data_IF_954281715104
#
_entry.id   IF_954281715104
#
_cell.length_a   1.000
_cell.length_b   1.000
_cell.length_c   1.000
_cell.angle_alpha   90.00
_cell.angle_beta   90.00
_cell.angle_gamma   90.00
#
_symmetry.space_group_name_H-M   'P 1'
#
loop_
_entity.id
_entity.type
_entity.pdbx_description
1 polymer ?
#
# COMPACT_ATOMS: atom_id res chain seq x y z
N UNK A 1 3.10 14.66 -17.77
CA UNK A 1 2.35 13.70 -17.54
C UNK A 1 1.11 13.64 -16.27
N UNK A 2 1.93 13.97 -15.28
CA UNK A 2 0.38 14.91 -14.58
C UNK A 2 -0.25 16.00 -15.10
N UNK A 3 -1.82 16.30 -14.75
CA UNK A 3 -2.21 17.44 -15.30
C UNK A 3 -3.44 17.62 -14.49
N UNK A 4 -4.47 18.14 -14.59
CA UNK A 4 -5.81 18.54 -13.75
C UNK A 4 -6.48 16.95 -13.57
N UNK A 5 -6.39 16.10 -14.99
CA UNK A 5 -7.42 15.00 -15.04
C UNK A 5 -6.95 13.83 -14.36
N UNK A 6 -5.00 13.78 -14.77
CA UNK A 6 -4.36 12.40 -13.84
C UNK A 6 -3.14 13.20 -12.66
N UNK A 7 -3.26 12.63 -11.70
CA UNK A 7 -2.27 13.14 -10.64
C UNK A 7 -1.85 11.89 -10.13
N UNK A 8 0.08 11.84 -9.98
CA UNK A 8 0.62 10.78 -9.31
C UNK A 8 0.71 10.98 -8.23
N UNK A 9 1.12 9.74 -7.46
CA UNK A 9 1.42 9.49 -6.35
C UNK A 9 2.51 8.57 -6.06
N UNK A 10 3.87 9.06 -6.11
CA UNK A 10 4.57 7.62 -5.43
C UNK A 10 4.61 6.92 -4.22
N UNK A 11 4.14 5.81 -4.59
CA UNK A 11 4.34 4.56 -3.35
C UNK A 11 5.29 4.09 -3.58
N UNK A 12 5.19 2.97 -2.64
CA UNK A 12 6.44 2.14 -2.20
C UNK A 12 6.96 1.05 -3.21
N UNK A 13 8.15 1.13 -3.45
CA UNK A 13 8.94 0.69 -4.41
C UNK A 13 7.79 0.78 -5.90
N UNK A 14 8.19 -0.26 -6.71
CA UNK A 14 7.47 -0.50 -7.53
C UNK A 14 5.69 0.28 -8.10
N UNK A 15 5.07 0.24 -6.87
CA UNK A 15 3.72 0.44 -6.22
C UNK A 15 3.75 2.18 -6.49
N UNK A 16 2.73 2.66 -7.55
CA UNK A 16 2.60 3.70 -7.82
C UNK A 16 0.67 4.31 -7.53
N UNK A 17 0.06 5.53 -7.05
CA UNK A 17 -1.04 5.69 -7.53
C UNK A 17 -1.45 6.36 -8.80
N UNK A 18 -2.15 6.32 -9.92
CA UNK A 18 -2.99 7.19 -10.62
C UNK A 18 -4.05 7.74 -10.11
N UNK A 19 -4.44 9.05 -9.87
CA UNK A 19 -5.60 9.12 -9.59
C UNK A 19 -6.41 9.86 -10.83
N UNK A 20 -7.32 9.27 -11.03
CA UNK A 20 -8.30 9.43 -12.47
C UNK A 20 -9.10 10.68 -12.22
N UNK A 21 -9.63 12.22 -12.32
CA UNK A 21 -10.85 12.72 -12.18
C UNK A 21 -11.55 12.80 -13.54
N UNK A 22 -12.50 12.01 -13.43
CA UNK A 22 -13.63 11.79 -13.89
C UNK A 22 -13.18 11.03 -15.10
N UNK A 23 -12.71 9.99 -14.13
CA UNK A 23 -11.89 8.71 -15.10
C UNK A 23 -13.37 8.14 -14.97
N UNK A 24 -13.19 6.36 -15.91
CA UNK A 24 -14.13 5.55 -16.07
C UNK A 24 -13.60 4.32 -15.18
N UNK A 25 -14.51 3.34 -14.43
CA UNK A 25 -13.79 2.33 -13.45
C UNK A 25 -14.17 1.40 -14.06
N UNK A 26 -15.17 1.65 -15.28
CA UNK A 26 -15.96 0.29 -16.28
C UNK A 26 -15.02 -1.07 -17.04
N UNK A 27 -13.70 -0.34 -16.92
CA UNK A 27 -12.93 -0.96 -18.07
C UNK A 27 -11.93 -2.57 -16.92
N UNK A 28 -12.13 -3.40 -18.35
CA UNK A 28 -11.27 -4.25 -17.68
C UNK A 28 -9.46 -4.21 -17.78
N UNK A 29 -8.69 -4.52 -16.93
CA UNK A 29 -7.78 -4.46 -16.89
C UNK A 29 -7.11 -5.37 -16.14
N UNK A 30 -5.81 -6.63 -16.48
CA UNK A 30 -5.05 -7.29 -15.86
C UNK A 30 -4.08 -7.13 -15.29
N UNK A 31 -4.11 -7.40 -13.95
CA UNK A 31 -2.88 -7.58 -13.22
C UNK A 31 -1.35 -7.77 -13.94
N UNK A 32 -0.52 -7.29 -13.47
CA UNK A 32 0.52 -7.60 -14.19
C UNK A 32 1.31 -8.81 -13.95
N UNK A 33 0.74 -9.25 -12.16
CA UNK A 33 1.69 -10.28 -11.83
C UNK A 33 0.61 -11.78 -12.29
N UNK A 34 -0.82 -11.26 -13.03
CA UNK A 34 -1.00 -12.81 -13.55
C UNK A 34 -0.51 -13.15 -15.38
N UNK A 35 0.46 -12.23 -15.62
CA UNK A 35 1.05 -12.05 -16.83
C UNK A 35 2.48 -12.16 -17.08
N UNK A 36 2.87 -12.21 -16.21
CA UNK A 36 4.64 -12.42 -15.84
C UNK A 36 5.20 -12.89 -17.10
N UNK A 37 5.93 -12.07 -17.73
CA UNK A 37 6.85 -13.50 -18.57
C UNK A 37 6.12 -13.24 -19.95
N UNK A 38 4.82 -12.55 -20.22
CA UNK A 38 4.21 -12.59 -21.16
C UNK A 38 4.58 -11.52 -22.48
N UNK A 39 3.61 -11.36 -23.37
CA UNK A 39 4.09 -10.18 -24.61
C UNK A 39 2.43 -9.12 -23.87
N UNK A 40 2.83 -7.88 -24.33
CA UNK A 40 2.43 -6.75 -23.25
C UNK A 40 0.78 -6.46 -24.01
N UNK A 41 1.25 -6.52 -25.69
CA UNK A 41 0.30 -6.13 -26.50
C UNK A 41 -0.91 -6.19 -26.33
N UNK A 42 -1.64 -7.42 -25.97
CA UNK A 42 -2.99 -7.85 -26.22
C UNK A 42 -3.53 -7.50 -24.61
N UNK A 43 -2.57 -6.68 -24.08
CA UNK A 43 -3.55 -6.51 -22.38
C UNK A 43 -3.39 -4.95 -22.39
N UNK A 44 -2.32 -4.30 -22.98
CA UNK A 44 -2.82 -2.97 -23.24
C UNK A 44 -3.72 -2.30 -24.11
N UNK A 45 -4.54 -2.97 -24.82
CA UNK A 45 -5.52 -2.55 -25.96
C UNK A 45 -6.69 -2.04 -25.52
N UNK A 46 -6.85 -2.05 -24.17
CA UNK A 46 -7.96 -1.42 -23.07
C UNK A 46 -7.16 -0.51 -23.07
N UNK A 47 -6.42 0.42 -23.06
CA UNK A 47 -5.77 1.73 -23.09
C UNK A 47 -5.98 2.42 -23.95
N UNK A 48 -6.16 1.65 -25.52
CA UNK A 48 -5.87 2.31 -26.88
C UNK A 48 -7.37 2.84 -27.48
N UNK A 49 -8.27 2.09 -26.87
CA UNK A 49 -9.60 2.53 -26.64
C UNK A 49 -9.96 3.39 -25.90
N UNK A 50 -9.24 4.48 -24.72
CA UNK A 50 -9.64 5.40 -24.31
C UNK A 50 -8.37 6.21 -24.36
N UNK A 51 -8.77 7.57 -25.20
CA UNK A 51 -7.88 8.14 -25.91
C UNK A 51 -7.10 9.12 -24.93
N UNK A 52 -7.51 9.44 -23.40
CA UNK A 52 -6.53 9.61 -22.68
C UNK A 52 -5.91 9.16 -21.84
N UNK A 53 -5.60 7.55 -21.75
CA UNK A 53 -5.03 6.96 -21.65
C UNK A 53 -3.97 6.42 -22.55
N UNK A 54 -4.36 6.07 -24.20
CA UNK A 54 -3.73 5.75 -24.58
C UNK A 54 -2.56 7.21 -24.96
N UNK A 55 -2.97 8.20 -25.16
CA UNK A 55 -2.02 9.58 -24.76
C UNK A 55 -1.17 9.28 -23.67
N UNK A 56 -1.88 9.30 -22.40
CA UNK A 56 -0.78 8.67 -20.99
C UNK A 56 0.46 8.15 -21.11
N UNK A 57 -0.39 6.69 -21.83
CA UNK A 57 0.78 5.44 -21.73
C UNK A 57 1.93 6.47 -22.86
N UNK A 58 1.55 6.54 -23.79
CA UNK A 58 2.87 6.47 -25.18
C UNK A 58 3.49 7.74 -24.25
N UNK A 59 2.96 8.99 -23.82
CA UNK A 59 3.92 10.25 -23.00
C UNK A 59 4.54 9.76 -21.77
N UNK A 60 4.34 8.32 -20.94
CA UNK A 60 4.45 7.86 -19.72
C UNK A 60 6.12 7.07 -20.04
N UNK A 61 5.78 6.06 -21.44
CA UNK A 61 7.00 5.48 -22.07
C UNK A 61 7.92 6.41 -22.81
N UNK A 62 7.51 7.63 -23.24
CA UNK A 62 8.49 8.18 -23.68
C UNK A 62 9.41 8.93 -22.42
N UNK A 63 9.10 9.22 -21.57
CA UNK A 63 9.76 10.21 -20.43
C UNK A 63 10.20 8.87 -20.18
N UNK A 64 9.89 8.18 -19.60
CA UNK A 64 10.54 6.59 -18.91
C UNK A 64 11.49 5.95 -19.61
N UNK A 65 11.63 5.79 -21.17
CA UNK A 65 12.83 5.19 -21.73
C UNK A 65 13.94 6.37 -22.15
N UNK A 66 13.49 7.49 -21.91
CA UNK A 66 14.67 8.39 -21.74
C UNK A 66 14.99 8.95 -20.39
N UNK A 67 14.94 8.34 -19.75
CA UNK A 67 15.51 8.79 -17.73
C UNK A 67 17.12 8.40 -18.08
N UNK A 68 17.65 9.06 -17.47
CA UNK A 68 19.17 8.87 -17.53
C UNK A 68 19.07 7.14 -17.14
N UNK A 69 19.22 7.10 -15.25
CA UNK A 69 18.91 5.86 -14.82
C UNK A 69 18.04 4.70 -16.09
N UNK A 70 17.57 4.64 -16.63
CA UNK A 70 17.24 3.73 -17.97
C UNK A 70 17.98 3.44 -18.69
N UNK A 71 18.62 4.46 -19.06
CA UNK A 71 19.52 4.48 -19.97
C UNK A 71 21.34 4.01 -19.37
N UNK A 72 21.40 4.28 -18.33
CA UNK A 72 22.36 3.42 -18.28
C UNK A 72 22.15 1.73 -17.30
N UNK A 73 20.99 1.73 -16.86
CA UNK A 73 20.48 0.16 -16.83
C UNK A 73 20.21 -0.75 -18.14
N UNK A 74 20.07 0.13 -19.29
CA UNK A 74 19.64 -0.67 -20.71
C UNK A 74 21.92 -0.52 -21.46
N UNK A 75 22.46 0.25 -20.94
CA UNK A 75 24.25 -0.14 -21.34
C UNK A 75 24.76 -1.10 -20.38
N UNK A 76 24.41 -1.17 -19.02
CA UNK A 76 24.76 -2.57 -18.59
C UNK A 76 23.56 -4.12 -18.66
N UNK A 77 23.30 -4.22 -19.98
CA UNK A 77 22.47 -5.20 -19.82
C UNK A 77 21.42 -5.21 -19.05
N UNK A 78 20.96 -4.35 -18.16
CA UNK A 78 19.68 -4.34 -16.98
C UNK A 78 18.36 -4.25 -17.48
N UNK A 79 17.30 -4.91 -17.49
CA UNK A 79 15.44 -4.29 -17.25
C UNK A 79 15.45 -3.04 -16.92
N UNK A 80 15.27 -1.95 -17.86
CA UNK A 80 14.93 -0.44 -17.52
C UNK A 80 13.62 -0.96 -17.10
N UNK A 81 12.85 0.28 -16.15
CA UNK A 81 11.64 0.19 -15.92
C UNK A 81 10.63 1.51 -17.34
N UNK A 82 10.23 0.84 -18.46
CA UNK A 82 10.45 1.98 -19.42
C UNK A 82 8.34 2.26 -19.29
N UNK A 83 7.77 1.38 -19.04
CA UNK A 83 6.85 1.82 -18.82
C UNK A 83 5.55 2.03 -17.43
N UNK A 84 4.40 2.27 -17.61
CA UNK A 84 3.20 2.12 -16.41
C UNK A 84 2.35 0.94 -16.90
N UNK A 85 1.82 0.20 -15.57
CA UNK A 85 1.05 -0.52 -16.15
C UNK A 85 -0.27 -0.24 -14.81
N UNK A 86 -1.10 0.28 -15.99
CA UNK A 86 -2.07 1.01 -14.83
C UNK A 86 -4.05 -0.17 -14.46
N UNK A 87 -3.72 -0.55 -13.21
CA UNK A 87 -4.70 -2.08 -12.72
C UNK A 87 -4.90 -1.51 -11.29
N UNK A 88 -6.37 -2.27 -11.03
CA UNK A 88 -6.75 -2.17 -9.53
C UNK A 88 -7.63 -0.94 -9.88
N UNK A 89 -8.48 -0.69 -10.64
CA UNK A 89 -9.06 1.08 -10.81
C UNK A 89 -10.03 0.96 -9.42
N UNK A 90 -10.55 1.98 -8.86
CA UNK A 90 -11.46 1.61 -8.01
C UNK A 90 -12.22 3.51 -7.58
N UNK A 91 -13.17 3.50 -7.05
CA UNK A 91 -13.67 4.85 -6.97
C UNK A 91 -13.12 4.60 -5.44
N UNK A 92 -12.93 5.79 -5.07
CA UNK A 92 -13.31 6.04 -3.40
C UNK A 92 -14.20 5.51 -2.49
N UNK A 93 -14.18 4.72 -1.91
CA UNK A 93 -15.22 3.67 -1.41
C UNK A 93 -16.19 5.23 -0.06
N UNK A 94 -17.64 5.19 -0.10
CA UNK A 94 -18.43 5.90 0.39
C UNK A 94 -18.30 5.22 1.54
N UNK A 95 -18.03 5.19 2.56
CA UNK A 95 -18.29 4.33 4.04
C UNK A 95 -18.95 5.37 5.47
N UNK A 96 -19.58 5.11 6.40
CA UNK A 96 -19.38 5.53 7.49
C UNK A 96 -18.26 5.55 8.38
N UNK A 97 -18.24 6.61 9.15
CA UNK A 97 -17.26 6.20 10.18
C UNK A 97 -17.16 5.19 11.04
N UNK A 98 -16.58 5.03 11.89
CA UNK A 98 -16.88 4.43 13.42
C UNK A 98 -17.03 5.29 14.05
N UNK A 99 -16.93 6.85 14.28
CA UNK A 99 -18.08 7.61 14.84
C UNK A 99 -19.15 7.46 14.72
N UNK A 100 -19.54 7.81 13.06
CA UNK A 100 -21.11 8.21 13.01
C UNK A 100 -21.66 6.87 13.51
N UNK A 101 -20.99 5.66 13.53
CA UNK A 101 -21.68 4.02 13.90
C UNK A 101 -21.62 3.39 14.88
N UNK A 102 -20.73 4.24 15.78
CA UNK A 102 -20.51 3.42 17.10
C UNK A 102 -19.94 5.02 18.11
N UNK A 103 -19.87 6.13 17.46
CA UNK A 103 -19.33 6.79 18.65
C UNK A 103 -17.43 7.22 18.85
N UNK A 104 -17.10 6.02 18.28
CA UNK A 104 -15.43 5.70 18.61
C UNK A 104 -14.20 6.65 17.60
N UNK A 105 -13.40 7.26 18.35
CA UNK A 105 -12.48 8.04 17.67
C UNK A 105 -11.20 6.64 17.71
N UNK A 106 -10.87 6.90 17.16
CA UNK A 106 -8.86 5.88 17.37
C UNK A 106 -8.21 6.32 15.90
N UNK A 107 -7.03 5.27 15.95
CA UNK A 107 -5.93 5.45 15.33
C UNK A 107 -5.84 4.21 14.51
N UNK A 108 -5.01 4.30 12.96
CA UNK A 108 -4.50 2.94 12.28
C UNK A 108 -3.31 3.17 12.24
N UNK A 109 -2.27 2.03 12.71
CA UNK A 109 -1.43 2.31 12.75
C UNK A 109 -0.79 1.11 11.76
N UNK A 110 -0.15 1.07 10.32
CA UNK A 110 0.59 0.13 9.50
C UNK A 110 1.66 0.47 8.67
N UNK A 111 2.36 -0.39 8.47
CA UNK A 111 3.17 0.26 7.17
C UNK A 111 2.33 0.33 5.81
N UNK A 112 1.52 -0.63 5.09
CA UNK A 112 0.85 -0.70 4.36
C UNK A 112 -0.42 0.36 4.03
N UNK A 113 -0.05 0.57 2.50
CA UNK A 113 -1.06 2.15 2.46
C UNK A 113 -2.38 1.85 2.14
N UNK A 114 -2.65 0.43 1.36
CA UNK A 114 -3.74 0.26 2.04
C UNK A 114 -4.77 -0.44 2.82
N UNK A 115 -4.32 -0.58 3.80
CA UNK A 115 -4.88 -0.52 5.42
C UNK A 115 -5.12 1.01 6.26
N UNK A 116 -4.10 2.01 5.58
CA UNK A 116 -3.79 3.56 6.18
C UNK A 116 -5.36 4.23 5.23
N UNK A 117 -5.53 3.77 4.06
CA UNK A 117 -6.38 4.45 3.23
C UNK A 117 -7.54 3.70 3.88
N UNK A 118 -7.85 2.34 4.29
CA UNK A 118 -8.94 1.72 4.69
C UNK A 118 -9.31 2.43 6.04
N UNK A 119 -8.82 2.53 7.24
CA UNK A 119 -8.49 3.42 8.32
C UNK A 119 -9.52 4.54 8.42
N UNK A 120 -8.10 5.76 7.39
CA UNK A 120 -8.99 7.21 7.16
C UNK A 120 -10.50 6.98 6.55
N UNK A 121 -10.50 6.13 5.63
CA UNK A 121 -12.11 6.04 5.11
C UNK A 121 -13.05 5.45 6.51
N UNK A 122 -12.39 4.79 7.24
CA UNK A 122 -13.18 4.75 8.64
C UNK A 122 -13.19 5.47 10.14
N UNK A 123 -12.94 6.61 9.49
CA UNK A 123 -12.58 7.92 10.17
C UNK A 123 -11.18 7.40 11.35
N UNK A 124 -10.21 7.01 10.73
CA UNK A 124 -9.09 6.93 11.85
C UNK A 124 -8.10 7.61 11.34
N UNK A 125 -7.36 7.87 12.86
CA UNK A 125 -6.28 8.82 12.53
C UNK A 125 -5.00 7.81 11.82
N UNK A 126 -4.27 8.45 10.45
CA UNK A 126 -3.69 7.06 10.24
C UNK A 126 -2.17 7.79 10.73
N UNK A 127 -1.61 7.30 11.65
CA UNK A 127 -0.72 7.40 12.77
C UNK A 127 1.06 6.85 11.88
N UNK A 128 2.39 7.43 11.83
CA UNK A 128 3.68 6.97 10.46
C UNK A 128 4.29 6.82 11.83
N UNK A 129 5.04 5.46 11.34
CA UNK A 129 6.22 5.12 12.24
C UNK A 129 7.17 4.73 11.64
N UNK A 130 8.59 5.45 12.37
CA UNK A 130 9.39 5.34 11.09
C UNK A 130 10.19 3.97 11.26
N UNK A 131 10.44 4.05 10.24
CA UNK A 131 11.35 2.51 10.20
C UNK A 131 9.83 1.12 10.29
N UNK A 132 8.84 1.82 9.98
CA UNK A 132 7.79 0.37 9.70
C UNK A 132 7.88 0.23 8.06
N UNK A 133 8.96 -0.63 7.34
CA UNK A 133 8.98 -1.05 6.62
C UNK A 133 7.54 -2.29 5.88
N UNK A 134 7.05 -2.50 6.42
CA UNK A 134 5.77 -4.07 6.09
C UNK A 134 6.91 -5.68 5.96
N UNK A 135 7.64 -5.59 6.29
CA UNK A 135 8.45 -6.72 6.13
C UNK A 135 8.97 -6.96 7.46
N UNK A 136 9.82 -8.25 7.68
CA UNK A 136 10.41 -8.78 9.15
C UNK A 136 11.37 -7.66 9.97
N UNK A 137 12.02 -6.86 9.05
CA UNK A 137 13.21 -5.51 9.74
C UNK A 137 11.93 -4.61 9.84
N UNK A 138 10.42 -4.63 9.75
CA UNK A 138 9.63 -3.59 10.53
C UNK A 138 9.89 -3.15 12.25
N UNK A 139 9.92 -1.61 12.03
CA UNK A 139 10.17 -1.58 13.96
C UNK A 139 9.18 -1.62 14.60
N UNK A 140 8.94 -3.23 14.99
CA UNK A 140 7.61 -3.15 15.86
C UNK A 140 7.21 -2.78 17.08
N UNK A 141 8.78 -2.45 18.05
CA UNK A 141 8.65 -1.82 19.28
C UNK A 141 7.89 -0.40 18.83
N UNK A 142 8.28 0.25 17.89
CA UNK A 142 7.69 1.77 17.35
C UNK A 142 6.79 1.52 17.12
N UNK A 143 5.78 0.38 16.31
CA UNK A 143 4.32 0.66 16.10
C UNK A 143 3.58 0.15 17.57
N UNK A 144 4.09 -1.05 18.63
CA UNK A 144 3.76 -1.42 19.61
C UNK A 144 3.57 0.32 20.47
N UNK A 145 4.76 1.32 20.64
CA UNK A 145 4.98 2.29 21.41
C UNK A 145 3.67 2.98 20.66
N UNK A 146 3.46 3.45 19.79
CA UNK A 146 2.63 4.43 18.81
C UNK A 146 0.96 3.95 19.46
N UNK A 147 0.81 2.35 19.42
CA UNK A 147 -0.35 1.87 19.36
C UNK A 147 -0.84 1.81 21.07
N UNK A 148 0.36 1.54 22.35
CA UNK A 148 0.03 2.17 23.71
C UNK A 148 -0.56 4.13 24.25
N UNK A 149 0.40 4.32 23.19
CA UNK A 149 0.24 6.19 23.59
C UNK A 149 -1.04 6.20 22.89
N UNK A 150 -1.28 6.23 22.06
CA UNK A 150 -2.73 6.27 21.17
C UNK A 150 -4.27 5.61 22.10
N UNK A 151 -3.82 4.39 22.78
CA UNK A 151 -4.84 4.32 23.77
C UNK A 151 -4.85 5.34 25.25
N UNK A 152 -4.33 6.24 25.01
CA UNK A 152 -4.22 6.93 26.35
C UNK A 152 -5.51 7.74 26.26
N UNK A 153 -5.50 8.03 24.73
CA UNK A 153 -5.93 9.27 24.14
C UNK A 153 -7.57 9.09 23.80
N UNK A 154 -7.29 7.48 22.98
CA UNK A 154 -8.04 7.11 22.01
C UNK A 154 -8.93 6.08 22.57
N UNK A 155 -10.43 5.67 22.13
CA UNK A 155 -10.89 4.70 22.21
C UNK A 155 -10.78 3.37 21.52
N UNK A 156 -9.92 3.45 20.29
CA UNK A 156 -10.06 2.91 19.31
C UNK A 156 -8.38 2.73 18.77
N UNK A 157 -7.47 1.14 18.98
CA UNK A 157 -6.76 1.03 17.91
C UNK A 157 -6.36 0.07 17.16
N UNK A 158 -6.48 0.40 15.29
CA UNK A 158 -5.46 -0.52 14.66
C UNK A 158 -4.31 -0.88 14.33
N UNK A 159 -3.67 -1.75 14.79
CA UNK A 159 -2.11 -2.67 14.51
C UNK A 159 -2.09 -2.95 13.84
N UNK A 160 -1.50 -2.86 12.38
CA UNK A 160 -1.40 -3.79 11.58
C UNK A 160 -0.11 -4.41 11.62
N UNK A 161 0.17 -5.76 11.04
CA UNK A 161 1.84 -5.89 10.65
C UNK A 161 1.67 -6.80 9.44
N UNK A 162 2.39 -6.72 8.49
CA UNK A 162 2.08 -6.98 7.22
C UNK A 162 3.39 -8.22 6.67
N UNK A 163 4.33 -8.22 7.64
CA UNK A 163 5.16 -9.69 7.51
C UNK A 163 5.00 -11.06 7.70
N UNK A 164 4.04 -11.14 7.95
CA UNK A 164 3.75 -12.79 7.88
C UNK A 164 3.26 -12.89 6.11
N UNK A 165 2.65 -11.86 5.78
CA UNK A 165 1.81 -12.52 4.61
C UNK A 165 2.87 -12.02 2.92
N UNK A 166 3.70 -11.58 3.46
CA UNK A 166 4.91 -10.84 2.44
C UNK A 166 5.59 -12.51 2.47
N UNK A 167 6.24 -13.02 3.67
CA UNK A 167 6.77 -14.22 4.10
C UNK A 167 6.10 -15.21 3.13
N UNK A 168 4.63 -15.43 3.31
CA UNK A 168 3.75 -16.17 2.58
C UNK A 168 3.71 -16.05 1.15
N UNK A 169 3.69 -14.90 0.21
CA UNK A 169 3.89 -14.67 -0.89
C UNK A 169 5.62 -15.56 -1.56
N UNK A 170 6.12 -15.09 -1.08
CA UNK A 170 7.67 -15.40 -1.19
C UNK A 170 8.06 -17.28 -0.88
N UNK A 171 6.98 -17.56 -0.36
CA UNK A 171 6.60 -19.32 -0.21
C UNK A 171 7.92 -19.76 0.65
N UNK A 172 8.58 -18.56 1.44
CA UNK A 172 9.10 -18.98 2.66
C UNK A 172 8.82 -19.32 3.59
N UNK A 173 8.33 -20.73 3.96
CA UNK A 173 8.15 -21.15 5.53
C UNK A 173 8.93 -20.70 6.48
N UNK A 174 10.00 -20.67 6.67
CA UNK A 174 11.02 -19.96 7.54
C UNK A 174 10.93 -18.83 7.90
N UNK A 175 11.04 -17.97 7.20
CA UNK A 175 10.55 -16.50 7.22
C UNK A 175 9.21 -16.85 8.16
N UNK A 176 7.84 -16.81 7.38
CA UNK A 176 6.68 -17.36 7.93
C UNK A 176 6.41 -17.73 9.51
N UNK A 177 7.13 -18.65 9.53
CA UNK A 177 7.34 -18.55 10.89
C UNK A 177 8.06 -17.75 11.78
N UNK A 178 9.35 -17.17 11.49
CA UNK A 178 9.96 -16.31 12.14
C UNK A 178 9.47 -15.53 12.56
N UNK A 179 8.33 -14.61 11.52
CA UNK A 179 7.39 -13.48 11.24
C UNK A 179 6.17 -13.61 12.27
N UNK A 180 5.55 -14.91 12.54
CA UNK A 180 4.73 -15.15 13.33
C UNK A 180 5.25 -15.03 14.81
N UNK A 181 6.30 -15.45 14.99
CA UNK A 181 7.40 -15.66 16.31
C UNK A 181 7.41 -14.12 16.74
N UNK A 182 7.81 -13.32 15.51
CA UNK A 182 7.80 -11.84 16.07
C UNK A 182 7.28 -11.05 16.03
N UNK A 183 5.94 -11.26 15.46
CA UNK A 183 4.40 -11.18 16.20
C UNK A 183 3.73 -11.17 16.77
N UNK A 184 4.30 -12.51 17.75
CA UNK A 184 3.16 -12.86 18.73
C UNK A 184 4.21 -11.97 20.18
N UNK A 185 5.77 -12.29 20.30
CA UNK A 185 6.65 -12.11 21.27
C UNK A 185 6.64 -10.04 21.13
N UNK A 186 6.69 -9.42 19.93
CA UNK A 186 7.40 -8.36 19.68
C UNK A 186 5.68 -7.23 19.73
N UNK A 187 5.09 -7.67 19.22
CA UNK A 187 3.29 -7.09 19.14
C UNK A 187 2.19 -7.71 20.51
N UNK A 188 2.08 -8.41 20.10
CA UNK A 188 0.86 -9.75 20.95
C UNK A 188 1.36 -9.47 22.74
N UNK A 189 2.69 -10.05 23.08
CA UNK A 189 2.73 -9.84 24.06
C UNK A 189 3.12 -8.50 24.84
N UNK A 190 4.01 -8.03 24.02
CA UNK A 190 4.07 -6.30 24.61
C UNK A 190 2.79 -5.81 24.69
N UNK A 191 1.71 -5.61 23.70
CA UNK A 191 0.46 -4.93 23.93
C UNK A 191 -0.03 -5.27 24.88
N UNK A 192 0.03 -6.65 25.24
CA UNK A 192 -1.09 -7.14 26.55
C UNK A 192 -0.28 -6.81 27.72
N UNK A 193 1.17 -6.98 27.85
CA UNK A 193 1.84 -6.25 29.42
C UNK A 193 1.71 -4.54 29.44
N UNK A 194 1.43 -3.83 28.15
CA UNK A 194 1.68 -2.53 28.44
C UNK A 194 0.20 -1.73 28.41
N UNK A 195 -0.86 -2.91 28.16
CA UNK A 195 -2.01 -2.82 28.87
C UNK A 195 -2.35 -3.02 30.23
N UNK A 196 -1.42 -3.58 30.83
CA UNK A 196 -2.13 -4.27 32.10
C UNK A 196 -3.01 -3.64 33.27
N UNK A 197 -1.93 -2.33 33.03
CA UNK A 197 -1.98 -0.85 34.25
C UNK A 197 -3.10 -0.18 33.81
N UNK A 198 -3.54 -0.54 32.35
CA UNK A 198 -4.68 0.79 31.84
C UNK A 198 -6.32 -0.06 32.02
N UNK A 199 -7.16 0.98 32.57
CA UNK A 199 -8.56 0.53 32.80
C UNK A 199 -9.07 0.90 31.68
N UNK A 200 -10.30 0.09 31.88
CA UNK A 200 -11.42 -0.66 30.69
C UNK A 200 -10.72 -1.19 29.29
N UNK A 201 -9.68 -1.39 28.75
CA UNK A 201 -8.91 -2.17 27.72
C UNK A 201 -9.74 -3.18 27.56
N UNK A 202 -10.52 -3.31 26.31
CA UNK A 202 -10.86 -5.14 25.66
C UNK A 202 -9.85 -5.19 24.72
#
# INVERSE_FOLDING_TARGET
LGNESFQFYPGVSYRHLLVWRGGRSDLTITPPHDVTGRPVAQYWQVYDGVPELKSLMENARRVLVNQDLNQQLLKQGKRPGNAIWLWGQGIAPIMPSLNDRFGIQGVVISAVDLVKGLGVCAGLEAVSVPGATGYLDTNYGGKVAAALGALQEQDFVYLHVEAPDEASHEGNLALKIEAIEAFDSQVVGTVIDGCRDMDGIR
#
